data_IF_974571834425
#
_entry.id   IF_974571834425
#
_cell.length_a   1.000
_cell.length_b   1.000
_cell.length_c   1.000
_cell.angle_alpha   90.00
_cell.angle_beta   90.00
_cell.angle_gamma   90.00
#
_symmetry.space_group_name_H-M   'P 1'
#
loop_
_entity.id
_entity.type
_entity.pdbx_description
1 polymer ?
#
# COMPACT_ATOMS: atom_id res chain seq x y z
N UNK A 1 3.08 -6.01 -6.87
CA UNK A 1 2.20 -5.68 -6.64
C UNK A 1 0.81 -5.92 -5.75
N UNK A 2 -0.16 -6.38 -6.46
CA UNK A 2 -1.52 -7.21 -5.85
C UNK A 2 -1.36 -7.94 -5.03
N UNK A 3 0.22 -9.36 -5.19
CA UNK A 3 0.43 -10.28 -3.98
C UNK A 3 0.20 -9.65 -2.60
N UNK A 4 1.45 -8.54 -2.58
CA UNK A 4 1.18 -8.16 -1.03
C UNK A 4 -0.08 -7.24 -0.78
N UNK A 5 -0.86 -6.59 -1.72
CA UNK A 5 -1.74 -4.94 -1.45
C UNK A 5 -2.94 -5.97 -1.95
N UNK A 6 -3.74 -7.22 -1.87
CA UNK A 6 -4.67 -7.69 -2.50
C UNK A 6 -4.62 -8.98 -2.40
N UNK A 7 -4.15 -10.21 -2.92
CA UNK A 7 -3.89 -11.44 -2.87
C UNK A 7 -3.60 -12.07 -1.31
N UNK A 8 -2.67 -11.99 -0.62
CA UNK A 8 -2.57 -11.85 0.53
C UNK A 8 -3.36 -12.14 1.49
N UNK A 9 -3.72 -10.86 1.71
CA UNK A 9 -4.50 -9.95 2.65
C UNK A 9 -5.96 -10.62 2.15
N UNK A 10 -6.73 -10.55 1.30
CA UNK A 10 -7.94 -11.39 0.85
C UNK A 10 -8.20 -12.72 1.16
N UNK A 11 -6.99 -13.39 0.98
CA UNK A 11 -7.10 -15.16 1.14
C UNK A 11 -7.19 -14.98 2.57
N UNK A 12 -5.75 -14.67 3.03
CA UNK A 12 -5.80 -14.99 4.42
C UNK A 12 -7.17 -14.54 5.73
N UNK A 13 -7.97 -13.05 4.76
CA UNK A 13 -8.90 -12.91 5.86
C UNK A 13 -10.00 -14.17 5.72
N UNK A 14 -10.33 -14.71 4.25
CA UNK A 14 -11.57 -15.54 3.74
C UNK A 14 -10.92 -16.64 4.84
N UNK A 15 -9.97 -16.99 4.83
CA UNK A 15 -9.74 -18.45 5.42
C UNK A 15 -10.32 -18.17 7.21
N UNK A 16 -9.93 -16.83 7.70
CA UNK A 16 -9.98 -16.76 9.31
C UNK A 16 -11.72 -16.78 9.21
N UNK A 17 -12.21 -15.67 8.06
CA UNK A 17 -13.77 -16.02 8.27
C UNK A 17 -14.47 -16.87 7.90
N UNK A 18 -13.87 -17.59 6.80
CA UNK A 18 -14.52 -19.25 6.66
C UNK A 18 -15.54 -18.52 5.40
N UNK A 19 -15.19 -17.71 4.69
CA UNK A 19 -16.15 -17.35 3.89
C UNK A 19 -15.36 -17.83 2.15
N UNK A 20 -16.19 -17.10 1.08
CA UNK A 20 -16.07 -17.38 -0.23
C UNK A 20 -15.50 -18.58 -0.82
N UNK A 21 -14.57 -18.88 -1.51
CA UNK A 21 -13.99 -19.93 -2.28
C UNK A 21 -13.41 -21.08 -1.06
N UNK A 22 -12.96 -19.99 0.08
CA UNK A 22 -11.89 -20.69 1.33
C UNK A 22 -13.26 -21.27 2.39
N UNK A 23 -14.39 -21.42 2.11
CA UNK A 23 -15.25 -22.07 2.65
C UNK A 23 -15.22 -23.20 2.89
N UNK A 24 -14.98 -24.01 4.42
CA UNK A 24 -15.02 -25.55 4.67
C UNK A 24 -15.98 -25.97 5.75
N UNK A 25 -16.52 -27.02 5.27
CA UNK A 25 -17.83 -27.56 6.64
C UNK A 25 -16.53 -28.00 7.66
N UNK A 26 -16.58 -27.99 8.81
CA UNK A 26 -16.18 -28.81 9.76
C UNK A 26 -16.94 -29.26 11.22
N UNK A 27 -17.06 -30.53 11.86
CA UNK A 27 -17.79 -30.60 12.74
C UNK A 27 -17.08 -29.78 13.95
N UNK A 28 -15.83 -30.18 14.09
CA UNK A 28 -15.11 -29.45 14.73
C UNK A 28 -14.30 -28.18 14.53
N UNK A 29 -14.90 -26.94 14.94
CA UNK A 29 -14.28 -26.10 14.48
C UNK A 29 -12.54 -25.79 14.83
N UNK A 30 -11.73 -25.76 13.40
CA UNK A 30 -10.54 -24.85 13.56
C UNK A 30 -10.60 -23.53 14.26
N UNK A 31 -8.89 -23.84 14.85
CA UNK A 31 -8.51 -22.68 15.48
C UNK A 31 -8.30 -21.34 14.59
N UNK A 32 -7.97 -21.54 13.57
CA UNK A 32 -7.80 -20.14 12.76
C UNK A 32 -9.16 -19.62 12.13
N UNK A 33 -10.14 -20.43 12.27
CA UNK A 33 -11.42 -19.56 11.68
C UNK A 33 -11.56 -18.46 13.01
N UNK A 34 -11.32 -17.21 13.11
CA UNK A 34 -11.59 -16.81 14.70
C UNK A 34 -12.62 -15.49 14.11
N UNK A 35 -13.10 -15.57 12.46
CA UNK A 35 -13.72 -13.98 11.96
C UNK A 35 -15.18 -15.00 11.73
N UNK A 36 -15.47 -15.92 11.46
CA UNK A 36 -16.39 -16.45 11.03
C UNK A 36 -17.89 -15.60 11.24
N UNK A 37 -17.97 -15.78 12.68
CA UNK A 37 -19.33 -14.95 13.43
C UNK A 37 -19.56 -13.24 13.08
N UNK A 38 -20.86 -13.18 12.39
CA UNK A 38 -21.20 -11.63 11.91
C UNK A 38 -20.50 -10.46 12.51
N UNK A 39 -21.10 -11.36 14.29
CA UNK A 39 -21.30 -9.76 15.26
C UNK A 39 -19.81 -9.87 15.91
N UNK A 40 -18.65 -10.79 15.25
CA UNK A 40 -16.95 -10.70 15.76
C UNK A 40 -16.82 -10.36 14.57
N UNK A 41 -16.86 -10.12 13.34
CA UNK A 41 -16.59 -9.47 12.44
C UNK A 41 -16.50 -8.10 12.04
N UNK A 42 -17.92 -7.81 12.49
CA UNK A 42 -18.29 -6.34 12.89
C UNK A 42 -17.79 -5.40 14.25
N UNK A 43 -17.77 -6.04 15.40
CA UNK A 43 -16.76 -5.82 16.05
C UNK A 43 -15.26 -5.36 15.91
N UNK A 44 -14.49 -5.97 15.37
CA UNK A 44 -13.33 -6.56 14.41
C UNK A 44 -13.04 -5.27 13.30
N UNK A 45 -14.24 -4.81 12.81
CA UNK A 45 -14.39 -4.24 11.43
C UNK A 45 -14.46 -2.39 12.41
N UNK A 46 -14.96 -2.78 13.25
CA UNK A 46 -15.59 -1.14 14.62
C UNK A 46 -14.04 -0.68 14.54
N UNK A 47 -13.30 -2.34 15.48
CA UNK A 47 -12.09 -1.52 15.82
C UNK A 47 -11.05 -0.95 15.05
N UNK A 48 -10.73 -1.89 13.98
CA UNK A 48 -10.03 -1.21 12.53
C UNK A 48 -10.26 0.26 12.29
N UNK A 49 -12.09 0.70 12.16
CA UNK A 49 -12.22 2.09 11.94
C UNK A 49 -11.67 2.93 13.36
N UNK A 50 -11.52 2.40 14.39
CA UNK A 50 -11.16 3.07 15.54
C UNK A 50 -10.16 3.89 15.72
N UNK A 51 -8.87 2.82 14.57
CA UNK A 51 -7.41 3.56 15.04
C UNK A 51 -7.42 4.43 14.38
N UNK A 52 -8.74 4.70 13.61
CA UNK A 52 -8.16 6.35 12.53
C UNK A 52 -7.58 7.58 13.24
N UNK A 53 -8.13 7.85 14.20
CA UNK A 53 -7.39 9.20 15.26
C UNK A 53 -6.17 8.60 15.28
N UNK A 54 -5.56 7.64 15.54
CA UNK A 54 -3.96 6.98 15.97
C UNK A 54 -3.23 7.01 14.20
N UNK A 55 -3.36 7.21 13.36
CA UNK A 55 -2.57 7.15 11.67
C UNK A 55 -2.08 8.85 11.51
N UNK A 56 -0.80 8.78 11.34
CA UNK A 56 -0.13 10.10 10.57
C UNK A 56 -1.07 10.97 9.52
N UNK A 57 -1.82 11.61 10.04
CA UNK A 57 -2.43 13.12 8.98
C UNK A 57 -1.87 12.31 7.25
N UNK A 58 -0.97 12.30 7.20
CA UNK A 58 -0.28 12.06 5.26
C UNK A 58 -1.26 10.38 5.04
N UNK A 59 -1.69 10.00 6.14
CA UNK A 59 -2.84 8.95 5.42
C UNK A 59 -4.38 9.57 5.61
N UNK A 60 -4.47 10.03 6.22
CA UNK A 60 -5.45 10.72 6.45
C UNK A 60 -6.19 11.96 5.63
N UNK A 61 -5.00 12.81 4.71
CA UNK A 61 -5.60 13.55 3.55
C UNK A 61 -6.00 13.28 2.43
N UNK A 62 -7.28 13.67 1.99
CA UNK A 62 -8.04 13.71 0.69
C UNK A 62 -6.72 14.25 -0.25
N UNK A 63 -6.17 13.62 -1.06
CA UNK A 63 -4.97 14.01 -1.53
C UNK A 63 -6.37 14.44 -2.94
N UNK A 64 -6.07 15.56 -3.44
CA UNK A 64 -6.84 16.70 -5.13
C UNK A 64 -7.12 14.97 -5.75
N UNK A 65 -8.70 14.57 -6.06
CA UNK A 65 -9.07 13.79 -6.65
C UNK A 65 -9.34 12.12 -5.94
N UNK A 66 -10.09 12.15 -4.76
CA UNK A 66 -10.55 10.88 -4.66
C UNK A 66 -10.03 10.22 -3.99
N UNK A 67 -8.75 10.01 -3.40
CA UNK A 67 -7.80 9.43 -3.00
C UNK A 67 -7.85 9.42 -1.41
N UNK A 68 -8.08 8.70 -0.42
CA UNK A 68 -7.41 8.53 0.71
C UNK A 68 -8.66 8.76 2.25
N UNK A 69 -9.49 7.65 2.31
CA UNK A 69 -10.27 7.65 3.80
C UNK A 69 -8.75 6.39 4.17
N UNK A 70 -9.16 6.99 5.34
CA UNK A 70 -8.25 5.66 6.63
C UNK A 70 -9.14 4.39 6.64
N UNK A 71 -8.44 3.27 6.99
CA UNK A 71 -8.83 2.25 6.46
C UNK A 71 -10.59 1.93 7.07
N UNK A 72 -11.18 2.00 5.88
CA UNK A 72 -12.57 1.96 5.85
C UNK A 72 -13.29 0.75 6.81
N UNK A 73 -14.19 0.74 7.76
CA UNK A 73 -14.36 -0.16 8.33
C UNK A 73 -14.83 -1.85 7.55
N UNK A 74 -13.57 -2.99 7.70
CA UNK A 74 -13.78 -3.92 6.45
C UNK A 74 -14.76 -4.21 6.61
N UNK A 75 -15.35 -4.68 7.84
CA UNK A 75 -16.65 -5.41 7.93
C UNK A 75 -18.01 -4.78 6.42
N UNK A 76 -17.64 -3.00 6.45
CA UNK A 76 -18.92 -2.65 5.76
C UNK A 76 -18.45 -2.80 4.31
N UNK A 77 -17.03 -2.62 3.87
CA UNK A 77 -16.56 -2.33 2.62
C UNK A 77 -16.03 -3.56 1.86
N UNK A 78 -15.32 -4.74 2.39
CA UNK A 78 -14.76 -5.93 1.71
C UNK A 78 -14.99 -5.91 0.46
N UNK A 79 -16.65 -6.09 0.56
CA UNK A 79 -17.26 -6.74 -0.76
C UNK A 79 -17.80 -5.45 -1.72
N UNK A 80 -17.08 -4.30 -0.98
CA UNK A 80 -17.68 -2.89 -2.63
C UNK A 80 -16.68 -2.39 -2.91
N UNK A 81 -15.68 -2.98 -3.22
CA UNK A 81 -13.91 -2.32 -3.55
C UNK A 81 -13.00 -1.72 -2.18
N UNK A 82 -12.89 -2.75 -1.39
CA UNK A 82 -11.81 -2.20 -0.48
C UNK A 82 -10.45 -2.31 -1.41
N UNK A 83 -9.72 -0.56 -1.43
CA UNK A 83 -8.50 -0.62 -2.20
C UNK A 83 -7.20 -1.19 -1.82
N UNK A 84 -6.50 -1.34 -2.74
CA UNK A 84 -5.12 -1.84 -2.29
C UNK A 84 -4.80 -1.20 -1.13
N UNK A 85 -4.37 -0.11 -1.06
CA UNK A 85 -3.78 0.72 -0.20
C UNK A 85 -4.37 0.44 0.87
N UNK A 86 -5.60 0.50 1.22
CA UNK A 86 -6.89 0.02 2.98
C UNK A 86 -6.14 -0.98 2.93
N UNK A 87 -6.12 -2.52 2.52
CA UNK A 87 -5.48 -3.73 2.58
C UNK A 87 -3.59 -3.43 3.12
N UNK A 88 -3.11 -2.79 2.67
CA UNK A 88 -1.47 -2.27 2.89
C UNK A 88 -1.85 -1.93 4.56
N UNK A 89 -2.72 -0.67 4.51
CA UNK A 89 -2.51 -0.03 5.54
C UNK A 89 -3.25 -0.97 6.96
N UNK A 90 -4.63 -1.88 6.25
CA UNK A 90 -5.25 -2.49 7.59
C UNK A 90 -4.62 -3.93 7.84
N UNK A 91 -3.15 -4.49 7.08
CA UNK A 91 -3.21 -5.89 7.27
C UNK A 91 -1.60 -5.87 7.30
N UNK A 92 -0.70 -4.87 7.07
CA UNK A 92 0.52 -4.94 7.29
C UNK A 92 1.21 -3.71 8.60
N UNK A 93 -0.14 -2.51 8.18
CA UNK A 93 0.43 -1.60 9.66
C UNK A 93 -0.34 -1.83 10.76
N UNK A 94 -1.96 -1.94 10.45
CA UNK A 94 -2.61 -2.28 12.27
C UNK A 94 -2.66 -3.70 12.52
N UNK A 95 -2.66 -4.40 11.23
CA UNK A 95 -2.66 -5.54 11.56
C UNK A 95 -2.18 -6.99 12.61
N UNK A 96 -0.52 -6.27 13.23
CA UNK A 96 0.04 -6.94 13.98
C UNK A 96 -0.98 -6.50 15.63
N UNK A 97 -1.67 -5.41 15.54
CA UNK A 97 -2.46 -4.94 16.80
C UNK A 97 -3.86 -5.29 17.10
N UNK A 98 -4.44 -5.09 15.75
CA UNK A 98 -6.02 -5.46 15.25
C UNK A 98 -6.13 -6.95 15.40
N UNK A 99 -5.36 -7.59 14.77
CA UNK A 99 -5.60 -8.84 15.12
C UNK A 99 -4.62 -9.88 16.56
N UNK A 100 -3.96 -9.14 17.21
CA UNK A 100 -3.57 -9.60 18.57
C UNK A 100 -4.68 -10.33 19.61
N UNK A 101 -6.12 -9.26 19.67
CA UNK A 101 -7.22 -9.93 20.27
C UNK A 101 -7.88 -11.28 19.85
N UNK A 102 -7.72 -11.24 18.94
CA UNK A 102 -8.49 -12.60 17.94
C UNK A 102 -7.72 -13.75 17.19
N UNK A 103 -6.26 -13.69 17.13
CA UNK A 103 -5.92 -14.90 16.80
C UNK A 103 -5.08 -15.47 18.26
N UNK A 104 -4.87 -16.63 18.43
CA UNK A 104 -4.39 -17.55 19.11
C UNK A 104 -2.94 -16.59 18.76
N UNK A 105 -2.59 -16.81 19.98
CA UNK A 105 -0.74 -16.56 20.07
C UNK A 105 0.09 -17.26 18.96
N UNK A 106 0.10 -18.28 18.73
CA UNK A 106 0.71 -18.96 18.00
C UNK A 106 0.46 -18.96 16.53
N UNK A 107 -0.64 -18.61 15.88
CA UNK A 107 -1.21 -18.06 14.36
C UNK A 107 -0.86 -16.38 14.53
N UNK A 108 -1.18 -15.72 15.73
CA UNK A 108 -0.42 -14.47 15.79
C UNK A 108 0.95 -14.04 15.15
N UNK A 109 1.44 -15.09 16.05
CA UNK A 109 3.19 -15.09 15.91
C UNK A 109 3.40 -15.42 14.44
N UNK A 110 3.00 -16.31 13.67
CA UNK A 110 2.88 -16.68 12.48
C UNK A 110 2.35 -15.40 11.51
N UNK A 111 1.24 -15.11 11.94
CA UNK A 111 1.02 -13.90 10.91
C UNK A 111 2.21 -12.73 11.56
N UNK A 112 2.81 -12.60 12.19
CA UNK A 112 3.69 -11.11 12.35
C UNK A 112 5.08 -12.00 11.89
N UNK A 113 5.85 -12.77 11.70
CA UNK A 113 6.32 -13.47 10.91
C UNK A 113 6.50 -12.90 9.02
N UNK A 114 5.38 -12.96 8.67
CA UNK A 114 4.73 -12.61 7.42
C UNK A 114 4.82 -10.86 7.15
N UNK A 115 4.62 -10.29 8.44
CA UNK A 115 4.44 -8.58 8.21
C UNK A 115 5.58 -8.17 8.52
N UNK A 116 6.69 -9.03 9.26
CA UNK A 116 7.86 -8.55 9.45
C UNK A 116 8.41 -8.68 7.96
N UNK A 117 8.79 -9.91 7.26
CA UNK A 117 9.45 -9.80 6.41
C UNK A 117 9.04 -9.05 5.24
N UNK A 118 7.35 -8.99 5.08
CA UNK A 118 6.89 -7.98 3.88
C UNK A 118 7.18 -6.94 4.19
N UNK A 119 7.46 -6.30 5.65
CA UNK A 119 7.96 -4.93 5.91
C UNK A 119 9.35 -4.58 5.38
N UNK A 120 9.97 -5.43 5.28
CA UNK A 120 11.47 -5.43 4.94
C UNK A 120 11.58 -4.92 3.51
N UNK A 121 10.85 -6.31 2.92
CA UNK A 121 10.74 -6.16 1.63
C UNK A 121 9.99 -4.71 0.74
N UNK A 122 9.48 -4.54 1.18
CA UNK A 122 8.71 -2.70 0.76
C UNK A 122 9.65 -1.77 1.45
N UNK A 123 10.62 -1.61 2.12
CA UNK A 123 11.69 -0.93 2.41
C UNK A 123 12.22 0.07 1.47
N UNK A 124 12.40 1.65 0.96
CA UNK A 124 13.05 2.07 0.15
C UNK A 124 14.59 1.55 -0.35
N UNK A 125 15.05 1.63 1.38
CA UNK A 125 16.55 1.17 1.13
C UNK A 125 16.54 -0.24 1.95
N UNK A 126 17.05 -1.33 1.24
CA UNK A 126 17.21 -2.75 2.03
C UNK A 126 18.37 -3.07 2.04
N UNK A 127 19.09 -3.77 3.22
CA UNK A 127 20.01 -4.67 3.24
C UNK A 127 19.99 -5.98 2.49
N UNK A 128 21.62 -6.28 2.52
CA UNK A 128 21.57 -7.76 1.78
C UNK A 128 21.21 -8.72 3.06
N UNK A 129 21.75 -8.02 4.15
CA UNK A 129 21.39 -8.48 5.64
C UNK A 129 19.93 -8.78 5.86
N UNK A 130 19.29 -7.54 5.55
CA UNK A 130 17.66 -7.97 6.08
C UNK A 130 17.10 -8.39 4.68
N UNK A 131 17.34 -8.26 3.60
CA UNK A 131 16.67 -9.64 2.98
C UNK A 131 16.98 -11.19 3.20
N UNK A 132 18.17 -11.27 3.91
CA UNK A 132 18.18 -12.84 3.98
C UNK A 132 17.33 -13.35 5.09
N UNK A 133 17.16 -12.02 6.33
CA UNK A 133 16.13 -12.35 7.59
C UNK A 133 14.97 -12.58 6.60
N UNK A 134 14.60 -11.64 6.31
CA UNK A 134 12.81 -11.40 5.27
C UNK A 134 12.48 -13.24 4.45
N UNK A 135 13.61 -13.45 3.57
CA UNK A 135 13.90 -14.51 3.58
C UNK A 135 13.52 -15.47 4.08
N UNK A 136 14.49 -15.79 5.36
CA UNK A 136 14.15 -16.82 5.98
C UNK A 136 12.74 -16.93 6.94
N UNK A 137 12.47 -15.50 7.20
CA UNK A 137 10.76 -15.67 7.92
C UNK A 137 9.33 -15.83 6.69
N UNK A 138 9.84 -15.30 5.64
CA UNK A 138 8.99 -16.14 4.92
C UNK A 138 8.88 -17.61 4.87
N UNK A 139 10.16 -18.15 4.56
CA UNK A 139 10.42 -19.89 4.31
C UNK A 139 9.63 -20.62 5.45
N UNK A 140 10.30 -20.08 6.64
CA UNK A 140 9.30 -20.57 8.12
C UNK A 140 7.77 -20.52 7.93
N UNK A 141 7.37 -19.28 8.02
CA UNK A 141 5.66 -18.78 7.81
C UNK A 141 5.30 -20.05 6.65
N UNK A 142 5.81 -19.87 5.34
CA UNK A 142 5.07 -20.94 4.45
C UNK A 142 4.93 -22.16 4.70
N UNK A 143 6.11 -22.67 5.36
CA UNK A 143 6.29 -24.24 5.87
C UNK A 143 5.32 -24.06 7.54
N UNK A 144 5.40 -23.40 8.03
CA UNK A 144 3.98 -23.50 9.27
C UNK A 144 2.77 -22.92 8.66
N UNK A 145 2.47 -22.65 7.54
CA UNK A 145 0.96 -22.44 6.32
C UNK A 145 0.53 -23.61 6.22
N UNK A 146 1.53 -24.29 5.74
CA UNK A 146 1.09 -25.53 5.07
C UNK A 146 0.84 -26.30 6.54
N UNK A 147 1.38 -26.75 7.56
CA UNK A 147 0.81 -27.72 9.09
C UNK A 147 0.17 -27.21 10.03
N UNK A 148 -0.04 -25.88 9.60
CA UNK A 148 -1.37 -25.33 10.78
C UNK A 148 -2.92 -24.68 9.86
N UNK A 149 -2.41 -24.26 8.35
CA UNK A 149 -3.93 -24.41 7.81
C UNK A 149 -4.45 -25.26 6.94
N UNK A 150 -3.02 -25.86 5.98
CA UNK A 150 -3.85 -27.19 5.55
C UNK A 150 -3.61 -28.13 5.80
N UNK A 151 -2.83 -28.51 6.97
CA UNK A 151 -2.53 -29.70 7.64
C UNK A 151 -2.49 -31.08 6.91
N UNK A 152 -2.16 -31.35 5.77
CA UNK A 152 -2.33 -32.41 4.48
C UNK A 152 -3.88 -33.06 4.92
N UNK A 153 -4.70 -31.98 4.77
CA UNK A 153 -6.02 -32.30 4.59
C UNK A 153 -6.43 -31.72 3.54
N UNK A 154 -6.35 -32.98 2.14
CA UNK A 154 -7.29 -33.13 0.90
C UNK A 154 -8.06 -31.68 0.96
N UNK A 155 -9.54 -31.64 2.08
CA UNK A 155 -10.34 -30.91 1.58
C UNK A 155 -9.97 -29.70 2.10
N UNK A 156 -9.28 -29.01 2.48
CA UNK A 156 -7.92 -27.74 2.32
C UNK A 156 -7.30 -27.17 1.54
N UNK A 157 -6.78 -28.27 0.76
CA UNK A 157 -5.88 -28.21 -0.92
C UNK A 157 -5.80 -26.58 -1.14
N UNK A 158 -7.27 -26.25 -1.56
CA UNK A 158 -7.61 -24.99 -2.06
C UNK A 158 -7.27 -23.80 -1.14
N UNK A 159 -6.03 -24.13 -0.07
CA UNK A 159 -5.99 -22.92 1.01
C UNK A 159 -4.31 -22.93 0.32
N UNK A 160 -3.73 -23.36 -0.34
CA UNK A 160 -2.32 -23.33 -0.86
C UNK A 160 -2.36 -22.83 -1.91
N UNK A 161 -3.22 -21.67 -2.51
CA UNK A 161 -3.32 -20.70 -3.34
C UNK A 161 -1.67 -20.38 -3.67
N UNK A 162 -1.81 -19.99 -5.49
CA UNK A 162 -0.55 -19.68 -5.99
C UNK A 162 0.24 -18.52 -5.51
N UNK A 163 -0.86 -17.79 -5.09
CA UNK A 163 -0.15 -16.53 -3.84
C UNK A 163 0.30 -16.86 -2.57
N UNK A 164 0.12 -17.70 -2.07
CA UNK A 164 0.83 -18.49 -0.62
C UNK A 164 2.24 -18.32 -1.48
N UNK A 165 2.51 -19.25 -2.43
CA UNK A 165 4.26 -19.87 -2.75
C UNK A 165 4.69 -18.75 -3.37
N UNK A 166 3.79 -17.83 -4.25
CA UNK A 166 4.38 -16.24 -4.85
C UNK A 166 5.28 -16.11 -3.57
N UNK A 167 5.00 -15.92 -2.48
CA UNK A 167 5.83 -14.94 -1.64
C UNK A 167 7.20 -15.46 -0.95
N UNK A 168 7.60 -16.57 -1.37
CA UNK A 168 9.04 -17.22 -1.04
C UNK A 168 9.45 -16.39 -2.03
N UNK A 169 9.42 -16.17 -3.18
CA UNK A 169 10.17 -15.33 -4.10
C UNK A 169 10.63 -14.26 -4.14
N UNK A 170 9.68 -13.31 -3.58
CA UNK A 170 10.11 -11.89 -3.08
C UNK A 170 10.91 -11.67 -2.81
N UNK A 171 11.86 -12.06 -1.47
CA UNK A 171 12.98 -11.78 -1.48
C UNK A 171 14.19 -12.04 -2.42
N UNK A 172 13.96 -12.96 -3.55
CA UNK A 172 15.23 -13.10 -4.17
C UNK A 172 14.77 -12.31 -5.57
N UNK A 173 13.63 -11.71 -5.90
CA UNK A 173 13.22 -10.87 -6.84
C UNK A 173 13.25 -9.32 -6.12
N UNK A 174 13.62 -9.09 -5.18
CA UNK A 174 13.90 -8.14 -4.48
C UNK A 174 15.41 -7.99 -4.95
N UNK A 175 16.06 -8.95 -4.57
CA UNK A 175 17.55 -8.46 -4.82
C UNK A 175 17.92 -8.79 -6.58
N UNK A 176 17.09 -9.29 -7.28
CA UNK A 176 17.25 -9.24 -8.99
C UNK A 176 16.87 -8.44 -9.76
N UNK A 177 15.69 -7.59 -9.49
CA UNK A 177 15.40 -6.40 -9.99
C UNK A 177 15.23 -5.00 -8.94
N UNK A 178 15.37 -5.59 -7.74
CA UNK A 178 15.11 -4.10 -6.83
C UNK A 178 13.93 -4.36 -6.00
N UNK A 179 13.44 -3.20 -4.99
CA UNK A 179 12.58 -3.50 -4.43
C UNK A 179 10.85 -3.33 -5.19
N UNK A 180 9.67 -4.71 -5.02
CA UNK A 180 9.16 -4.58 -5.43
C UNK A 180 8.15 -3.70 -6.09
N UNK A 181 7.79 -2.58 -5.45
CA UNK A 181 7.05 -1.66 -5.22
C UNK A 181 7.32 -0.28 -6.46
N UNK A 182 8.40 -0.66 -6.95
CA UNK A 182 9.20 0.10 -8.05
C UNK A 182 9.24 -0.45 -9.25
N UNK A 183 9.01 -1.79 -9.49
CA UNK A 183 8.25 -2.46 -10.50
C UNK A 183 6.85 -2.63 -10.36
N UNK A 184 6.17 -1.98 -9.39
CA UNK A 184 4.93 -2.00 -9.24
C UNK A 184 3.49 -1.43 -10.31
N UNK A 185 3.10 -2.12 -11.24
CA UNK A 185 2.01 -2.06 -12.48
C UNK A 185 1.45 -0.70 -12.01
N UNK A 186 1.55 0.22 -11.23
CA UNK A 186 0.56 1.63 -10.75
C UNK A 186 0.45 2.48 -11.81
N UNK A 187 1.86 2.58 -12.36
CA UNK A 187 1.62 3.69 -13.30
C UNK A 187 1.45 3.18 -14.36
N UNK A 188 1.42 2.08 -14.54
CA UNK A 188 0.61 1.14 -16.18
C UNK A 188 -0.83 1.35 -16.08
N UNK A 189 -1.48 0.89 -15.20
CA UNK A 189 -2.85 0.82 -14.57
C UNK A 189 -3.85 2.14 -14.79
N UNK A 190 -2.81 3.17 -14.01
CA UNK A 190 -3.17 4.54 -14.17
C UNK A 190 -3.43 4.86 -15.54
N UNK A 191 -1.92 4.93 -16.36
CA UNK A 191 -2.05 5.08 -17.79
C UNK A 191 -3.15 4.96 -18.39
N UNK A 192 -3.32 3.17 -18.60
CA UNK A 192 -4.54 3.04 -18.90
C UNK A 192 -5.93 3.48 -18.58
N UNK A 193 -5.88 3.37 -17.47
CA UNK A 193 -7.34 4.22 -17.04
C UNK A 193 -7.87 5.56 -17.51
N UNK A 194 -6.60 6.07 -17.85
CA UNK A 194 -6.20 7.65 -17.85
C UNK A 194 -6.81 7.60 -19.93
N UNK A 195 -6.09 7.04 -20.39
CA UNK A 195 -6.63 6.44 -22.06
C UNK A 195 -7.94 6.10 -22.21
N UNK A 196 -8.29 4.90 -21.03
CA UNK A 196 -9.48 4.88 -21.35
C UNK A 196 -10.80 5.50 -21.34
N UNK A 197 -10.04 6.82 -20.70
CA UNK A 197 -11.55 7.80 -20.53
C UNK A 197 -11.19 8.71 -21.59
N UNK A 198 -10.13 8.50 -22.61
CA UNK A 198 -10.75 9.47 -23.78
C UNK A 198 -10.77 8.44 -24.83
N UNK A 199 -11.07 7.02 -24.97
CA UNK A 199 -11.84 6.57 -25.81
C UNK A 199 -13.44 6.66 -25.86
N UNK A 200 -13.88 7.28 -26.66
CA UNK A 200 -15.29 7.88 -26.95
C UNK A 200 -15.92 7.36 -28.01
N UNK A 201 -15.30 6.04 -29.04
CA UNK A 201 -15.92 5.01 -29.53
C UNK A 201 -15.93 3.96 -29.65
N UNK A 202 -16.53 3.19 -28.46
CA UNK A 202 -16.89 1.72 -28.88
C UNK A 202 -16.72 0.59 -29.62
N UNK A 203 -17.13 1.13 -31.01
CA UNK A 203 -17.41 0.19 -31.90
C UNK A 203 -15.56 0.54 -33.07
N UNK A 204 -14.57 1.22 -32.94
CA UNK A 204 -13.40 1.00 -33.31
C UNK A 204 -12.64 1.45 -32.29
N UNK A 205 -12.27 1.28 -30.89
CA UNK A 205 -11.38 1.57 -29.95
C UNK A 205 -10.47 1.45 -29.74
N UNK A 206 -9.70 0.34 -31.17
CA UNK A 206 -7.96 0.83 -30.65
C UNK A 206 -7.95 1.93 -31.96
N UNK A 207 -8.43 2.01 -33.37
CA UNK A 207 -7.91 3.12 -33.95
C UNK A 207 -8.81 4.56 -33.30
N UNK A 208 -9.47 4.56 -32.39
CA UNK A 208 -9.90 5.85 -31.86
C UNK A 208 -8.29 6.11 -30.35
N UNK A 209 -7.88 5.42 -30.09
CA UNK A 209 -7.13 4.94 -28.91
C UNK A 209 -5.81 5.75 -29.76
N UNK A 210 -5.04 4.79 -31.18
CA UNK A 210 -4.60 5.22 -32.19
C UNK A 210 -4.58 7.06 -32.00
N UNK A 211 -5.55 7.71 -32.50
CA UNK A 211 -5.54 9.17 -33.06
C UNK A 211 -5.37 9.44 -31.72
N UNK A 212 -5.77 9.51 -30.46
CA UNK A 212 -5.71 9.86 -28.74
C UNK A 212 -4.08 9.72 -28.93
N UNK A 213 -3.14 8.80 -29.10
CA UNK A 213 -1.84 8.39 -28.95
C UNK A 213 -1.32 9.40 -29.67
N UNK A 214 -1.37 9.45 -30.99
CA UNK A 214 -0.62 10.54 -31.60
C UNK A 214 -1.43 11.87 -31.61
N UNK A 215 -2.51 12.55 -31.39
CA UNK A 215 -2.61 13.84 -31.16
C UNK A 215 -2.27 13.89 -29.68
N UNK A 216 -1.72 13.45 -28.61
CA UNK A 216 -0.72 13.66 -27.46
C UNK A 216 0.53 14.00 -27.97
N UNK A 217 0.96 12.56 -28.20
CA UNK A 217 2.64 12.67 -29.09
C UNK A 217 2.78 13.65 -29.98
N UNK A 218 1.64 14.92 -30.36
CA UNK A 218 1.85 16.14 -31.67
C UNK A 218 2.56 17.09 -30.41
N UNK A 219 1.04 16.96 -29.31
CA UNK A 219 0.95 18.40 -28.33
C UNK A 219 2.28 18.60 -27.80
N UNK A 220 2.94 17.27 -27.05
CA UNK A 220 3.70 17.37 -26.35
C UNK A 220 5.31 18.06 -27.32
N UNK A 221 5.45 17.49 -28.43
CA UNK A 221 5.84 17.41 -29.35
C UNK A 221 5.91 18.79 -29.48
N UNK A 222 5.04 19.48 -30.16
CA UNK A 222 4.74 21.28 -30.27
C UNK A 222 5.17 21.72 -28.78
N UNK A 223 4.51 21.37 -27.64
CA UNK A 223 4.81 21.84 -26.51
C UNK A 223 6.55 22.62 -26.07
N UNK A 224 7.58 20.75 -26.41
CA UNK A 224 8.93 20.92 -26.92
C UNK A 224 9.73 21.67 -27.42
N UNK A 225 9.05 21.66 -28.66
CA UNK A 225 9.42 22.68 -29.88
C UNK A 225 9.05 24.17 -29.22
N UNK A 226 8.07 24.78 -28.89
CA UNK A 226 7.60 25.63 -28.52
C UNK A 226 7.11 25.98 -26.67
N UNK A 227 7.66 26.45 -26.20
CA UNK A 227 7.72 26.17 -24.81
C UNK A 227 6.62 27.22 -24.15
N UNK A 228 6.21 28.43 -25.20
CA UNK A 228 5.79 29.60 -24.78
C UNK A 228 4.79 29.72 -25.21
N UNK A 229 3.83 28.17 -25.92
CA UNK A 229 2.34 27.79 -25.51
C UNK A 229 2.09 27.02 -25.02
N UNK A 230 2.82 26.76 -23.72
CA UNK A 230 2.84 26.00 -21.91
C UNK A 230 2.09 27.57 -21.45
N UNK A 231 1.13 28.03 -21.47
CA UNK A 231 0.94 29.11 -20.53
C UNK A 231 0.29 28.28 -19.58
N UNK A 232 1.23 28.44 -18.39
CA UNK A 232 1.41 27.94 -17.24
C UNK A 232 0.61 28.44 -16.26
N UNK A 233 -0.39 27.63 -15.46
CA UNK A 233 -1.54 27.74 -14.75
C UNK A 233 -1.16 28.41 -13.72
N UNK A 234 -1.63 29.41 -12.71
CA UNK A 234 -1.29 29.92 -11.65
C UNK A 234 -0.21 29.32 -10.50
N UNK A 235 0.89 29.43 -10.49
CA UNK A 235 2.07 28.34 -9.31
C UNK A 235 0.81 28.35 -8.04
N UNK A 236 1.12 27.19 -7.71
CA UNK A 236 0.30 27.02 -5.98
C UNK A 236 1.38 27.97 -4.95
N UNK A 237 0.05 28.91 -4.16
CA UNK A 237 0.68 29.13 -3.29
C UNK A 237 2.06 29.24 -2.59
N UNK A 238 3.27 29.26 -2.27
CA UNK A 238 4.50 28.49 -1.84
C UNK A 238 5.50 28.19 -2.21
N UNK A 239 5.06 27.97 -3.86
CA UNK A 239 6.08 27.62 -4.69
C UNK A 239 7.09 28.65 -4.95
N UNK A 240 8.31 27.36 -5.18
CA UNK A 240 9.88 28.36 -5.42
C UNK A 240 10.36 27.61 -6.55
N UNK A 241 10.73 29.16 -7.30
CA UNK A 241 11.22 28.92 -8.67
C UNK A 241 12.64 28.21 -8.36
N UNK A 242 13.37 27.36 -9.01
CA UNK A 242 14.57 26.81 -9.07
C UNK A 242 15.10 26.88 -10.38
N UNK A 243 14.83 27.96 -11.32
CA UNK A 243 15.39 28.81 -12.36
C UNK A 243 14.93 27.65 -13.54
N UNK A 244 14.88 27.91 -14.93
CA UNK A 244 14.62 27.26 -16.02
C UNK A 244 13.35 26.45 -15.82
N UNK A 245 12.34 26.92 -16.22
CA UNK A 245 11.43 26.20 -15.73
C UNK A 245 10.99 25.45 -14.66
N UNK A 246 11.98 24.89 -13.45
CA UNK A 246 11.70 24.19 -12.56
C UNK A 246 11.16 24.90 -11.06
N UNK A 247 10.27 24.05 -10.70
CA UNK A 247 9.51 24.79 -9.31
C UNK A 247 9.26 24.12 -8.42
N UNK A 248 10.22 24.25 -7.22
CA UNK A 248 10.00 22.97 -5.80
C UNK A 248 8.39 23.89 -5.24
N UNK A 249 7.58 22.80 -4.94
CA UNK A 249 6.28 22.98 -4.38
C UNK A 249 6.79 22.66 -3.15
N UNK A 250 6.03 23.71 -1.99
CA UNK A 250 5.84 23.79 -0.65
C UNK A 250 4.85 22.73 -0.28
N UNK A 251 5.65 21.39 0.51
CA UNK A 251 4.98 20.88 1.13
C UNK A 251 3.85 21.66 2.32
N UNK A 252 2.29 21.47 2.05
CA UNK A 252 1.94 22.32 2.53
C UNK A 252 1.09 21.78 3.43
N UNK A 253 0.96 21.40 4.65
CA UNK A 253 -0.40 20.86 5.69
C UNK A 253 -1.29 21.98 5.69
N UNK A 254 -2.53 21.66 5.15
CA UNK A 254 -3.98 22.64 5.42
C UNK A 254 -4.33 22.93 6.51
N UNK A 255 -4.13 22.05 7.46
CA UNK A 255 -4.67 22.02 9.08
C UNK A 255 -3.55 22.35 9.98
N UNK A 256 -3.75 23.29 10.76
CA UNK A 256 -3.01 23.41 11.77
C UNK A 256 -3.40 21.89 13.26
N UNK A 257 -2.35 21.16 13.82
CA UNK A 257 -2.96 20.08 14.53
C UNK A 257 -2.80 20.39 15.98
N UNK A 258 -3.39 20.39 16.79
CA UNK A 258 -3.16 20.06 18.26
C UNK A 258 -3.21 19.40 18.98
N UNK A 259 -1.98 18.26 19.52
CA UNK A 259 -2.22 17.30 20.26
C UNK A 259 -3.26 16.84 21.27
N UNK A 260 -3.88 16.07 21.19
CA UNK A 260 -4.72 15.33 22.40
C UNK A 260 -3.85 14.76 22.98
N UNK A 261 -4.22 14.54 24.47
CA UNK A 261 -2.88 14.34 25.34
C UNK A 261 -2.97 12.60 25.00
N UNK A 262 -1.52 12.32 25.64
CA UNK A 262 -0.31 11.28 24.85
C UNK A 262 -0.97 10.49 26.28
N UNK A 263 -1.60 9.56 26.57
CA UNK A 263 -1.55 8.35 27.64
C UNK A 263 -1.66 7.25 27.36
N UNK A 264 -2.63 6.62 26.43
CA UNK A 264 -3.53 5.16 26.18
C UNK A 264 -2.73 4.49 24.92
N UNK A 265 -2.16 5.28 23.97
CA UNK A 265 -1.32 4.11 22.78
C UNK A 265 -0.43 5.03 22.09
N UNK A 266 0.58 5.45 22.71
CA UNK A 266 2.09 5.76 23.19
C UNK A 266 2.55 5.05 21.96
N UNK A 267 2.61 3.47 22.18
CA UNK A 267 3.03 2.36 21.17
C UNK A 267 2.84 2.46 20.37
N UNK A 268 1.57 2.81 19.72
CA UNK A 268 1.19 2.84 18.16
C UNK A 268 1.56 3.82 17.34
N UNK A 269 1.52 5.34 18.19
CA UNK A 269 1.99 6.54 17.12
C UNK A 269 3.69 6.47 17.33
N UNK A 270 4.71 5.99 18.42
CA UNK A 270 5.56 5.23 18.19
C UNK A 270 5.98 4.11 17.00
N UNK A 271 5.50 2.64 16.40
CA UNK A 271 5.45 2.34 16.13
C UNK A 271 5.19 2.72 14.44
N UNK A 272 4.02 3.65 14.44
CA UNK A 272 3.63 4.15 13.22
C UNK A 272 4.73 5.42 12.62
N UNK A 273 5.79 6.44 13.88
CA UNK A 273 6.23 7.40 13.35
C UNK A 273 7.68 6.63 13.11
N UNK A 274 7.96 5.66 14.22
CA UNK A 274 9.58 4.62 13.55
C UNK A 274 9.71 4.05 12.07
N UNK A 275 8.27 3.68 11.67
CA UNK A 275 8.38 3.22 10.30
C UNK A 275 8.31 4.29 9.41
N UNK A 276 7.25 5.63 9.13
CA UNK A 276 7.16 6.36 8.50
C UNK A 276 7.82 7.71 8.83
N UNK A 277 8.18 8.13 9.77
CA UNK A 277 8.91 9.28 10.07
C UNK A 277 10.30 9.20 10.12
N UNK A 278 10.97 8.24 10.92
CA UNK A 278 12.37 7.92 10.87
C UNK A 278 13.03 7.62 10.23
N UNK A 279 12.81 7.76 8.93
CA UNK A 279 13.98 7.78 7.60
C UNK A 279 13.06 8.94 6.72
N UNK A 280 14.21 9.55 6.20
CA UNK A 280 13.69 10.97 5.51
C UNK A 280 12.91 10.77 4.23
N UNK A 281 12.40 9.57 4.04
CA UNK A 281 11.98 9.15 2.79
C UNK A 281 10.60 8.43 3.13
N UNK A 282 9.64 8.78 3.76
CA UNK A 282 7.98 8.48 3.98
C UNK A 282 7.38 8.76 2.66
N UNK A 283 6.82 7.50 1.96
CA UNK A 283 5.72 7.64 0.35
C UNK A 283 5.67 8.58 0.10
N UNK A 284 6.80 8.89 -0.86
CA UNK A 284 6.78 10.60 -1.56
C UNK A 284 7.92 10.12 -2.10
N UNK A 285 7.80 10.27 -3.47
CA UNK A 285 8.82 10.47 -4.93
C UNK A 285 9.79 10.80 -4.33
N UNK A 286 11.25 10.69 -4.38
CA UNK A 286 12.51 11.24 -4.44
C UNK A 286 12.89 11.95 -3.28
N UNK A 287 14.02 11.20 -2.42
CA UNK A 287 14.64 11.63 -1.78
C UNK A 287 16.06 10.54 -1.40
N UNK A 288 17.55 11.42 -1.89
CA UNK A 288 18.45 10.72 -1.39
C UNK A 288 19.69 11.94 -1.74
N UNK A 289 20.25 13.22 -0.97
CA UNK A 289 21.54 13.27 -0.57
C UNK A 289 21.33 14.24 0.19
N UNK A 290 21.68 14.35 1.44
CA UNK A 290 22.18 15.18 2.27
C UNK A 290 23.64 15.30 1.80
N UNK A 291 24.23 16.41 2.04
CA UNK A 291 25.32 16.68 2.30
C UNK A 291 25.25 18.58 1.98
N UNK A 292 25.65 19.11 3.60
CA UNK A 292 25.79 20.56 4.12
C UNK A 292 24.81 21.93 3.91
N UNK A 293 24.34 21.69 4.58
CA UNK A 293 23.65 23.43 5.11
C UNK A 293 22.73 23.25 5.73
N UNK A 294 23.21 24.37 7.57
CA UNK A 294 22.00 24.55 8.36
C UNK A 294 20.57 24.83 8.16
N UNK A 295 20.08 24.93 9.32
CA UNK A 295 18.27 24.85 10.04
C UNK A 295 17.91 25.33 9.04
N UNK A 296 17.27 24.90 7.97
CA UNK A 296 15.71 25.64 7.58
C UNK A 296 14.98 24.41 7.14
N UNK A 297 14.14 24.16 6.99
CA UNK A 297 13.00 23.15 7.10
C UNK A 297 12.67 22.48 5.50
N UNK A 298 12.33 21.54 5.74
CA UNK A 298 12.41 20.29 4.35
C UNK A 298 11.72 20.45 3.15
N UNK A 299 12.63 21.07 2.45
CA UNK A 299 11.92 21.64 0.93
C UNK A 299 11.78 19.56 0.35
N UNK A 300 10.52 19.87 -0.46
CA UNK A 300 10.24 18.94 -0.95
C UNK A 300 10.53 18.96 -2.78
N UNK A 301 11.33 18.47 -3.38
CA UNK A 301 11.79 18.41 -4.78
C UNK A 301 10.74 18.07 -5.05
N UNK A 302 9.96 18.30 -6.05
CA UNK A 302 9.22 17.85 -7.32
C UNK A 302 9.37 18.07 -8.16
N UNK A 303 9.86 17.22 -9.48
CA UNK A 303 10.25 17.47 -10.46
C UNK A 303 9.00 17.79 -11.36
N UNK A 304 8.62 18.67 -11.57
CA UNK A 304 7.31 19.32 -12.85
C UNK A 304 8.64 19.27 -13.88
N UNK A 305 8.76 18.91 -14.96
CA UNK A 305 8.20 18.97 -16.38
C UNK A 305 7.16 19.58 -16.39
N UNK A 306 7.09 21.23 -16.60
CA UNK A 306 6.34 21.38 -17.35
C UNK A 306 6.95 21.08 -18.73
N UNK A 307 6.78 20.21 -19.79
CA UNK A 307 6.12 20.26 -21.04
C UNK A 307 5.16 20.77 -21.62
#
# INVERSE_FOLDING_TARGET
MHLCSINIPQHLLAVWRNAGDSRIRFDIKPEFIVLDQNNKWKAHGELVASMRPYLPTSFDQPFRMGLDKPPCNPALKINSGFKACEYLLYFWALGPVVFRPVLPHHLWTHFCKLVCATRIIHQRAITRQQIEVAHKLIMEWEIEFEQRYYGRDLSRLHYIRPCIHAMIHTAHETLRCGPLNLLAQWALENTIGNLGREVRQPSNAFSNLAERGLLRARQNALLAVLPELNIPSHLPQGALSLGGNYYLLRACERNEWKPLSYRRFSNCHQMLLYWFGNGPDCFCLTSKQQDHLGETGMLKMVVHHAM
#
